data_IF_523614070901
#
_entry.id   IF_523614070901
#
_cell.length_a   1.000
_cell.length_b   1.000
_cell.length_c   1.000
_cell.angle_alpha   90.00
_cell.angle_beta   90.00
_cell.angle_gamma   90.00
#
_symmetry.space_group_name_H-M   'P 1'
#
loop_
_entity.id
_entity.type
_entity.pdbx_description
1 polymer ?
#
# COMPACT_ATOMS: atom_id res chain seq x y z
N UNK A 1 7.02 -17.99 -42.58
CA UNK A 1 8.19 -17.21 -43.12
C UNK A 1 9.42 -16.79 -41.55
N UNK A 2 8.05 -16.00 -41.08
CA UNK A 2 9.14 -15.15 -39.64
C UNK A 2 10.09 -16.34 -38.82
N UNK A 3 9.16 -17.22 -38.73
CA UNK A 3 9.51 -18.89 -37.93
C UNK A 3 10.74 -19.53 -38.35
N UNK A 4 11.31 -19.88 -39.61
CA UNK A 4 12.48 -20.01 -40.39
C UNK A 4 13.62 -18.90 -40.47
N UNK A 5 13.29 -17.44 -40.89
CA UNK A 5 14.19 -16.53 -40.63
C UNK A 5 14.67 -16.19 -39.03
N UNK A 6 13.72 -16.64 -38.25
CA UNK A 6 14.30 -16.33 -36.37
C UNK A 6 15.42 -17.85 -36.38
N UNK A 7 14.95 -19.12 -36.69
CA UNK A 7 15.50 -20.28 -36.02
C UNK A 7 17.08 -20.05 -37.22
N UNK A 8 17.03 -19.64 -38.20
CA UNK A 8 18.36 -19.32 -38.90
C UNK A 8 19.14 -18.42 -38.53
N UNK A 9 18.44 -17.21 -38.07
CA UNK A 9 19.25 -16.39 -37.36
C UNK A 9 20.14 -16.50 -36.34
N UNK A 10 19.15 -17.22 -35.62
CA UNK A 10 20.05 -17.68 -34.18
C UNK A 10 21.16 -18.97 -34.56
N UNK A 11 21.01 -19.62 -35.48
CA UNK A 11 21.42 -20.67 -35.98
C UNK A 11 22.88 -20.04 -36.75
N UNK A 12 22.57 -18.84 -37.47
CA UNK A 12 24.06 -17.92 -37.53
C UNK A 12 24.92 -17.85 -36.76
N UNK A 13 24.04 -17.05 -35.70
CA UNK A 13 25.19 -16.63 -34.54
C UNK A 13 25.45 -17.83 -33.59
N UNK A 14 24.63 -18.59 -33.39
CA UNK A 14 25.72 -19.83 -32.68
C UNK A 14 26.89 -20.31 -33.01
N UNK A 15 26.76 -20.01 -35.00
CA UNK A 15 27.93 -20.96 -35.30
C UNK A 15 28.51 -19.73 -35.38
N UNK A 16 28.81 -18.25 -35.45
CA UNK A 16 29.47 -17.09 -35.33
C UNK A 16 30.01 -17.25 -34.54
N UNK A 17 29.84 -17.31 -32.89
CA UNK A 17 30.02 -17.31 -31.41
C UNK A 17 31.01 -18.18 -31.51
N UNK A 18 30.60 -19.51 -32.13
CA UNK A 18 31.94 -20.92 -32.17
C UNK A 18 32.76 -20.79 -33.03
N UNK A 19 33.07 -20.22 -34.04
CA UNK A 19 33.32 -20.06 -35.39
C UNK A 19 34.41 -18.06 -35.33
N UNK A 20 34.42 -17.40 -34.70
CA UNK A 20 34.42 -16.16 -34.55
C UNK A 20 35.79 -15.75 -35.23
N UNK A 21 36.90 -16.25 -35.57
CA UNK A 21 37.65 -16.02 -36.34
C UNK A 21 37.94 -16.56 -38.22
N UNK A 22 37.08 -16.88 -38.23
CA UNK A 22 36.54 -16.73 -39.68
C UNK A 22 35.23 -16.47 -40.84
N UNK A 23 34.30 -15.88 -40.11
CA UNK A 23 33.17 -15.86 -40.26
C UNK A 23 32.83 -14.07 -40.30
N UNK A 24 31.99 -13.21 -41.64
CA UNK A 24 31.93 -11.76 -41.25
C UNK A 24 30.75 -11.46 -40.66
N UNK A 25 30.76 -10.82 -39.65
CA UNK A 25 29.94 -10.11 -38.53
C UNK A 25 28.26 -10.02 -39.03
N UNK A 26 28.01 -11.40 -38.45
CA UNK A 26 26.34 -11.10 -38.85
C UNK A 26 25.84 -9.76 -37.79
N UNK A 27 24.97 -8.83 -38.52
CA UNK A 27 24.42 -7.74 -37.99
C UNK A 27 23.77 -7.97 -36.70
N UNK A 28 23.91 -7.79 -35.80
CA UNK A 28 23.19 -8.09 -34.06
C UNK A 28 21.83 -7.08 -34.06
N UNK A 29 22.00 -6.35 -34.61
CA UNK A 29 20.37 -5.50 -34.85
C UNK A 29 19.68 -5.92 -35.66
N UNK A 30 20.13 -6.35 -36.94
CA UNK A 30 19.17 -7.10 -37.76
C UNK A 30 18.89 -8.49 -37.29
N UNK A 31 19.80 -9.43 -36.49
CA UNK A 31 18.88 -10.52 -35.87
C UNK A 31 17.83 -10.37 -34.97
N UNK A 32 18.05 -8.84 -33.88
CA UNK A 32 17.41 -8.34 -32.54
C UNK A 32 16.23 -8.16 -33.31
N UNK A 33 15.90 -7.30 -34.23
CA UNK A 33 15.24 -7.20 -35.02
C UNK A 33 14.35 -8.47 -35.73
N UNK A 34 14.45 -9.75 -36.27
CA UNK A 34 14.22 -10.48 -36.81
C UNK A 34 13.28 -11.45 -35.21
N UNK A 35 14.74 -11.61 -34.69
CA UNK A 35 13.71 -12.36 -33.11
C UNK A 35 12.56 -11.48 -32.40
N UNK A 36 12.33 -10.01 -32.87
CA UNK A 36 11.97 -9.07 -31.65
C UNK A 36 10.09 -9.29 -32.62
N UNK A 37 10.32 -9.48 -33.97
CA UNK A 37 8.69 -9.65 -34.99
C UNK A 37 8.46 -11.09 -34.84
N UNK A 38 9.54 -11.81 -34.89
CA UNK A 38 8.68 -13.17 -34.09
C UNK A 38 8.09 -13.44 -32.89
N UNK A 39 8.64 -12.70 -31.88
CA UNK A 39 7.91 -12.68 -30.38
C UNK A 39 6.40 -12.10 -30.73
N UNK A 40 6.01 -11.02 -31.84
CA UNK A 40 4.94 -10.33 -31.87
C UNK A 40 4.48 -11.22 -32.59
N UNK A 41 4.46 -12.00 -33.01
CA UNK A 41 3.93 -13.23 -34.04
C UNK A 41 3.12 -14.29 -32.60
N UNK A 42 4.19 -14.96 -31.91
CA UNK A 42 4.03 -15.89 -31.10
C UNK A 42 2.93 -14.92 -30.18
N UNK A 43 3.34 -13.97 -29.80
CA UNK A 43 1.87 -13.28 -28.94
C UNK A 43 0.80 -13.68 -29.56
N UNK A 44 0.47 -13.14 -31.02
CA UNK A 44 -0.64 -12.92 -32.12
C UNK A 44 -1.36 -14.17 -32.26
N UNK A 45 0.08 -15.34 -32.36
CA UNK A 45 -0.81 -16.81 -32.66
C UNK A 45 -1.62 -17.72 -31.08
N UNK A 46 -1.90 -16.98 -29.92
CA UNK A 46 -2.04 -17.21 -28.47
C UNK A 46 -0.95 -17.86 -27.92
N UNK A 47 0.13 -16.78 -27.53
CA UNK A 47 1.42 -16.90 -26.80
C UNK A 47 1.02 -18.56 -25.91
N UNK A 48 2.33 -19.20 -26.93
CA UNK A 48 3.06 -20.35 -26.00
C UNK A 48 4.20 -19.79 -25.22
N UNK A 49 4.02 -19.60 -23.77
CA UNK A 49 4.56 -19.12 -22.83
C UNK A 49 6.17 -19.29 -22.66
N UNK A 50 6.22 -20.50 -22.82
CA UNK A 50 7.77 -21.07 -22.85
C UNK A 50 8.30 -20.53 -23.80
N UNK A 51 7.86 -20.68 -24.87
CA UNK A 51 8.53 -20.18 -26.44
C UNK A 51 8.65 -18.58 -26.70
N UNK A 52 7.51 -17.85 -26.14
CA UNK A 52 7.84 -16.83 -25.82
C UNK A 52 8.85 -16.14 -24.65
N UNK A 53 9.61 -16.80 -23.59
CA UNK A 53 10.35 -16.58 -22.70
C UNK A 53 11.88 -17.09 -23.57
N UNK A 54 11.46 -18.35 -23.87
CA UNK A 54 13.08 -18.88 -24.99
C UNK A 54 13.40 -17.40 -25.99
N UNK A 55 12.35 -16.63 -26.58
CA UNK A 55 12.87 -15.94 -27.51
C UNK A 55 13.26 -14.45 -26.82
N UNK A 56 12.06 -14.54 -26.37
CA UNK A 56 13.06 -12.89 -25.51
C UNK A 56 14.18 -12.72 -25.36
N UNK A 57 14.43 -14.21 -24.13
CA UNK A 57 15.69 -14.20 -23.96
C UNK A 57 16.87 -14.19 -24.88
N UNK A 58 16.95 -14.32 -25.82
CA UNK A 58 17.82 -14.13 -27.03
C UNK A 58 18.07 -12.36 -27.79
N UNK A 59 16.76 -11.63 -27.22
CA UNK A 59 17.05 -10.27 -27.17
C UNK A 59 18.11 -9.55 -26.30
N UNK A 60 18.66 -8.20 -26.58
CA UNK A 60 19.35 -7.87 -25.32
C UNK A 60 18.55 -7.76 -24.15
N UNK A 61 19.36 -8.13 -23.13
CA UNK A 61 18.88 -7.91 -21.95
C UNK A 61 17.53 -6.78 -21.22
N UNK A 62 17.83 -5.29 -21.69
CA UNK A 62 16.90 -4.52 -21.62
C UNK A 62 15.74 -4.85 -22.10
N UNK A 63 15.66 -5.12 -23.64
CA UNK A 63 14.88 -5.45 -24.66
C UNK A 63 13.76 -6.57 -24.85
N UNK A 64 14.35 -7.61 -24.18
CA UNK A 64 14.29 -8.96 -23.32
C UNK A 64 12.96 -8.57 -22.69
N UNK A 65 13.83 -8.38 -21.40
CA UNK A 65 12.81 -7.62 -20.27
C UNK A 65 11.62 -6.63 -20.35
N UNK A 66 11.89 -5.83 -21.43
CA UNK A 66 10.52 -4.84 -21.84
C UNK A 66 9.56 -5.87 -22.49
N UNK A 67 9.64 -6.73 -23.56
CA UNK A 67 9.28 -7.53 -24.63
C UNK A 67 8.41 -8.32 -23.78
N UNK A 68 9.18 -9.48 -22.90
CA UNK A 68 8.31 -9.88 -21.77
C UNK A 68 7.63 -9.14 -20.57
N UNK A 69 7.71 -8.01 -20.25
CA UNK A 69 6.90 -7.38 -19.36
C UNK A 69 5.61 -7.22 -20.08
N UNK A 70 5.64 -6.92 -21.41
CA UNK A 70 4.37 -6.70 -22.34
C UNK A 70 3.90 -7.54 -22.64
N UNK A 71 4.33 -8.82 -22.62
CA UNK A 71 3.14 -10.40 -22.69
C UNK A 71 3.12 -10.43 -21.32
N UNK A 72 3.94 -9.95 -20.42
CA UNK A 72 2.93 -10.65 -18.85
C UNK A 72 1.47 -9.77 -18.27
N UNK A 73 1.82 -8.51 -18.95
CA UNK A 73 0.41 -8.10 -18.83
C UNK A 73 -0.86 -8.51 -19.53
N UNK A 74 -0.11 -9.11 -20.38
CA UNK A 74 -1.97 -9.69 -22.01
C UNK A 74 -2.35 -11.10 -21.03
N UNK A 75 -1.41 -11.29 -19.95
CA UNK A 75 -2.06 -12.54 -19.24
C UNK A 75 -3.22 -12.03 -17.92
N UNK A 76 -4.70 -12.71 -18.18
CA UNK A 76 -5.49 -12.30 -17.24
C UNK A 76 -5.50 -13.18 -16.22
N UNK A 77 -5.34 -14.70 -16.34
CA UNK A 77 -5.10 -15.37 -15.27
C UNK A 77 -3.95 -15.45 -14.61
N UNK A 78 -3.89 -15.93 -13.40
CA UNK A 78 -2.84 -15.56 -12.06
C UNK A 78 -2.03 -17.21 -12.40
N UNK A 79 -2.51 -18.46 -12.86
CA UNK A 79 -2.01 -19.70 -13.04
C UNK A 79 -1.19 -19.06 -14.39
N UNK A 80 -1.18 -18.53 -15.33
CA UNK A 80 -0.74 -18.26 -16.78
C UNK A 80 0.48 -17.34 -16.41
N UNK A 81 -0.14 -16.47 -15.24
CA UNK A 81 1.59 -15.33 -15.01
C UNK A 81 2.06 -16.16 -14.29
N UNK A 82 1.80 -17.25 -13.10
CA UNK A 82 2.78 -18.34 -12.24
C UNK A 82 3.79 -18.94 -13.72
N UNK A 83 2.63 -19.88 -14.35
CA UNK A 83 3.95 -20.24 -15.64
C UNK A 83 4.85 -19.44 -16.32
N UNK A 84 4.18 -17.98 -16.52
CA UNK A 84 5.06 -17.30 -17.32
C UNK A 84 6.51 -16.95 -16.83
N UNK A 85 6.49 -16.52 -15.48
CA UNK A 85 7.27 -16.58 -14.23
C UNK A 85 8.08 -17.73 -14.39
N UNK A 86 7.74 -19.07 -13.73
CA UNK A 86 8.57 -19.71 -13.92
C UNK A 86 9.29 -20.14 -15.20
N UNK A 87 8.76 -19.80 -16.60
CA UNK A 87 9.27 -19.60 -17.40
C UNK A 87 10.35 -18.57 -17.67
N UNK A 88 10.35 -18.02 -17.22
CA UNK A 88 11.31 -16.18 -17.45
C UNK A 88 12.17 -17.11 -16.57
N UNK A 89 12.34 -17.62 -15.33
CA UNK A 89 13.31 -18.13 -14.60
C UNK A 89 13.84 -19.16 -15.50
N UNK A 90 13.27 -20.10 -15.96
CA UNK A 90 13.96 -21.46 -16.60
C UNK A 90 15.24 -20.76 -17.56
N UNK A 91 14.67 -19.84 -18.47
CA UNK A 91 15.57 -19.30 -19.75
C UNK A 91 16.51 -18.10 -19.55
N UNK A 92 16.30 -17.84 -18.03
CA UNK A 92 17.79 -16.78 -17.03
C UNK A 92 17.26 -15.05 -17.77
N UNK A 93 15.83 -15.02 -18.09
CA UNK A 93 15.61 -13.63 -17.87
C UNK A 93 15.76 -13.03 -16.37
N UNK A 94 16.35 -11.88 -16.62
CA UNK A 94 16.33 -11.30 -15.38
C UNK A 94 14.86 -10.98 -14.60
N UNK A 95 14.88 -12.00 -13.56
CA UNK A 95 13.64 -11.94 -13.18
C UNK A 95 13.45 -10.51 -12.22
N UNK A 96 14.33 -9.95 -11.59
CA UNK A 96 13.96 -8.72 -11.00
C UNK A 96 14.01 -7.83 -11.63
N UNK A 97 14.83 -7.13 -12.35
CA UNK A 97 14.09 -6.17 -13.63
C UNK A 97 12.60 -6.74 -14.46
N UNK A 98 12.39 -7.81 -14.09
CA UNK A 98 11.41 -7.77 -15.35
C UNK A 98 10.36 -7.59 -14.71
N UNK A 99 10.28 -8.32 -13.26
CA UNK A 99 8.84 -7.87 -12.15
C UNK A 99 8.49 -6.11 -11.73
N UNK A 100 9.81 -5.65 -11.84
CA UNK A 100 9.83 -3.82 -11.43
C UNK A 100 9.26 -3.35 -12.64
N UNK A 101 9.75 -3.94 -13.80
CA UNK A 101 9.29 -3.00 -15.25
C UNK A 101 7.90 -3.31 -15.67
N UNK A 102 7.53 -4.84 -15.60
CA UNK A 102 6.04 -4.68 -15.38
C UNK A 102 5.25 -4.15 -14.46
N UNK A 103 5.44 -3.70 -13.21
CA UNK A 103 4.72 -3.29 -12.19
C UNK A 103 4.71 -1.56 -12.68
N UNK A 104 5.63 -1.19 -13.13
CA UNK A 104 6.28 -0.46 -13.49
C UNK A 104 5.10 0.21 -14.54
N UNK A 105 5.36 -0.24 -15.20
CA UNK A 105 4.42 0.11 -16.77
C UNK A 105 2.79 -0.38 -16.30
N UNK A 106 2.11 -1.38 -15.28
CA UNK A 106 0.70 -1.38 -15.22
C UNK A 106 0.38 0.20 -14.09
N UNK A 107 1.04 0.52 -13.56
CA UNK A 107 1.24 1.74 -12.79
C UNK A 107 0.85 3.10 -13.82
N UNK A 108 2.02 2.83 -14.78
CA UNK A 108 2.43 4.13 -15.33
C UNK A 108 0.80 4.37 -16.37
N UNK A 109 0.54 3.15 -16.75
CA UNK A 109 -0.59 2.98 -17.61
C UNK A 109 -2.00 3.23 -17.08
N UNK A 110 -2.07 3.13 -15.72
CA UNK A 110 -2.96 2.85 -14.64
C UNK A 110 -3.29 5.05 -14.39
N UNK A 111 -2.54 5.33 -14.44
CA UNK A 111 -1.79 7.00 -13.96
C UNK A 111 -2.62 7.71 -15.38
N UNK A 112 -2.16 7.03 -16.91
CA UNK A 112 -2.63 7.76 -17.47
C UNK A 112 -3.54 7.64 -18.37
N UNK A 113 -4.51 6.80 -17.56
CA UNK A 113 -5.73 6.23 -17.75
C UNK A 113 -6.78 7.38 -17.25
N UNK A 114 -7.50 8.44 -17.60
CA UNK A 114 -8.84 8.86 -17.62
C UNK A 114 -10.49 8.02 -16.78
N UNK A 115 -9.66 6.91 -16.59
CA UNK A 115 -10.97 6.21 -15.99
C UNK A 115 -11.92 6.86 -14.71
N UNK A 116 -13.20 6.69 -14.79
CA UNK A 116 -14.48 6.91 -14.05
C UNK A 116 -14.05 6.58 -12.43
N UNK A 117 -14.02 7.31 -11.24
CA UNK A 117 -13.57 6.83 -10.26
C UNK A 117 -14.63 5.30 -9.96
N UNK A 118 -13.71 4.87 -9.77
CA UNK A 118 -14.43 3.08 -8.65
C UNK A 118 -15.10 3.35 -7.84
N UNK A 119 -16.27 3.32 -7.47
CA UNK A 119 -16.86 2.72 -6.24
C UNK A 119 -15.61 2.77 -5.11
N UNK A 120 -16.19 3.05 -3.93
CA UNK A 120 -15.46 2.61 -2.65
C UNK A 120 -15.12 1.58 -2.09
N UNK A 121 -13.91 0.78 -1.63
CA UNK A 121 -14.01 -0.26 -1.69
C UNK A 121 -13.72 -1.45 -2.31
N UNK A 122 -13.76 -1.42 -3.80
CA UNK A 122 -13.39 -2.32 -4.87
C UNK A 122 -12.16 -1.40 -5.52
N UNK A 123 -11.16 -2.91 -5.78
CA UNK A 123 -10.56 -2.41 -6.45
C UNK A 123 -10.50 -2.94 -8.36
N UNK A 124 -9.70 -1.69 -8.90
CA UNK A 124 -9.85 -2.05 -10.33
C UNK A 124 -9.73 -3.02 -11.06
N UNK A 125 -9.84 -3.58 -12.17
CA UNK A 125 -9.32 -4.64 -12.78
C UNK A 125 -7.31 -4.80 -12.77
N UNK A 126 -6.92 -3.22 -12.91
CA UNK A 126 -5.60 -2.79 -13.09
C UNK A 126 -5.05 -3.16 -12.03
N UNK A 127 -5.60 -2.00 -10.66
CA UNK A 127 -5.43 -2.41 -9.28
C UNK A 127 -4.81 -3.72 -8.61
N UNK A 128 -6.13 -4.84 -9.09
CA UNK A 128 -5.98 -5.84 -8.71
C UNK A 128 -5.12 -6.78 -9.82
N UNK A 129 -4.46 -6.72 -10.72
CA UNK A 129 -3.40 -6.97 -11.55
C UNK A 129 -2.01 -6.17 -10.85
N UNK A 130 -2.14 -5.41 -10.42
CA UNK A 130 -1.28 -4.44 -9.59
C UNK A 130 -1.00 -5.42 -8.34
N UNK A 131 -1.77 -5.10 -7.59
CA UNK A 131 -1.39 -6.50 -6.42
C UNK A 131 -1.06 -7.62 -6.71
N UNK A 132 -1.72 -8.34 -7.57
CA UNK A 132 -1.26 -9.69 -7.82
C UNK A 132 0.62 -9.57 -8.48
N UNK A 133 0.79 -8.92 -8.79
CA UNK A 133 2.04 -8.92 -9.40
C UNK A 133 2.69 -9.11 -7.55
N UNK A 134 2.55 -7.94 -7.32
CA UNK A 134 3.16 -7.90 -5.75
C UNK A 134 3.58 -9.06 -5.31
N UNK A 135 2.49 -10.20 -5.02
CA UNK A 135 2.45 -11.28 -4.46
C UNK A 135 2.95 -12.48 -5.02
N UNK A 136 3.49 -12.16 -6.47
CA UNK A 136 3.85 -13.12 -7.08
C UNK A 136 5.65 -12.87 -7.19
N UNK A 137 6.02 -11.01 -6.87
CA UNK A 137 7.28 -11.24 -6.57
C UNK A 137 7.77 -11.82 -5.03
N UNK A 138 6.89 -11.48 -4.13
CA UNK A 138 6.72 -12.74 -2.84
C UNK A 138 7.46 -13.76 -3.04
N UNK A 139 6.89 -14.30 -3.43
CA UNK A 139 7.29 -16.07 -3.52
C UNK A 139 8.73 -16.79 -3.65
N UNK A 140 9.22 -15.42 -4.47
CA UNK A 140 10.98 -15.61 -4.31
C UNK A 140 11.87 -14.71 -2.87
N UNK A 141 11.91 -15.29 -1.92
CA UNK A 141 12.57 -14.76 -0.89
C UNK A 141 13.54 -13.22 -1.39
N UNK A 142 14.50 -14.43 -2.05
CA UNK A 142 16.08 -13.17 -3.08
C UNK A 142 15.18 -11.84 -3.37
N UNK A 143 13.98 -11.52 -4.23
CA UNK A 143 13.13 -10.82 -4.56
C UNK A 143 12.50 -9.63 -3.24
N UNK A 144 12.57 -9.77 -1.87
CA UNK A 144 11.31 -9.36 -1.65
C UNK A 144 11.91 -7.72 -0.93
N UNK A 145 13.55 -7.53 -1.06
CA UNK A 145 13.36 -6.36 -1.17
C UNK A 145 12.63 -5.59 -1.91
N UNK A 146 12.92 -5.58 -3.24
CA UNK A 146 12.36 -5.49 -4.70
C UNK A 146 11.02 -5.18 -5.06
N UNK A 147 10.35 -7.07 -4.24
CA UNK A 147 8.88 -6.20 -3.46
C UNK A 147 8.24 -5.28 -3.01
N UNK A 148 9.30 -5.48 -1.65
CA UNK A 148 8.44 -4.09 -0.64
C UNK A 148 9.09 -2.57 -1.58
N UNK A 149 10.54 -2.41 -2.30
CA UNK A 149 10.07 -0.92 -2.76
C UNK A 149 8.68 -0.95 -4.19
N UNK A 150 8.99 -1.96 -4.53
CA UNK A 150 6.93 -1.68 -5.39
C UNK A 150 6.22 -1.75 -5.09
N UNK A 151 5.82 -2.85 -3.66
CA UNK A 151 4.58 -2.11 -2.76
C UNK A 151 4.77 -1.05 -2.13
N UNK A 152 5.80 0.06 -2.03
CA UNK A 152 6.13 1.47 -1.60
C UNK A 152 5.68 2.03 -2.49
N UNK A 153 5.83 1.85 -3.62
CA UNK A 153 5.57 2.99 -4.72
C UNK A 153 4.30 2.57 -5.16
N UNK A 154 3.59 1.53 -5.28
CA UNK A 154 2.03 1.27 -5.22
C UNK A 154 1.04 1.65 -3.90
N UNK A 155 1.44 2.10 -3.04
CA UNK A 155 1.04 2.47 -1.50
C UNK A 155 1.18 4.10 -2.25
N UNK A 156 2.59 4.61 -2.49
CA UNK A 156 2.20 6.13 -2.88
C UNK A 156 1.09 6.61 -3.73
N UNK A 157 0.89 5.89 -4.93
CA UNK A 157 -0.08 6.51 -5.95
C UNK A 157 -1.16 6.00 -4.92
N UNK A 158 -1.92 4.90 -4.74
CA UNK A 158 -2.88 4.52 -4.29
C UNK A 158 -3.20 5.63 -2.58
N UNK A 159 -2.25 6.25 -1.92
CA UNK A 159 -2.65 6.95 -1.22
C UNK A 159 -2.98 8.38 -1.98
N UNK A 160 -2.19 8.67 -2.45
CA UNK A 160 -2.33 9.72 -3.71
C UNK A 160 -3.45 10.19 -4.38
N UNK A 161 -4.42 9.21 -4.40
CA UNK A 161 -5.39 9.03 -5.30
C UNK A 161 -6.37 9.16 -4.29
N UNK A 162 -6.38 9.11 -2.65
CA UNK A 162 -7.44 8.60 -1.74
C UNK A 162 -7.86 7.38 -1.77
N UNK A 163 -7.43 6.01 -2.35
CA UNK A 163 -7.61 4.75 -2.23
C UNK A 163 -6.46 3.98 -1.19
N UNK A 164 -7.54 4.36 0.26
CA UNK A 164 -6.92 3.89 1.36
C UNK A 164 -6.97 1.99 0.92
N UNK A 165 -7.97 1.78 0.76
CA UNK A 165 -8.37 0.27 0.48
C UNK A 165 -7.47 -0.64 -0.40
N UNK A 166 -7.21 0.25 -1.30
CA UNK A 166 -5.95 -0.57 -2.64
C UNK A 166 -4.82 -0.41 -1.62
N UNK A 167 -4.32 0.37 -1.16
CA UNK A 167 -3.00 0.05 -0.23
C UNK A 167 -2.78 -0.27 1.10
N UNK A 168 -3.64 -1.09 1.31
CA UNK A 168 -3.78 -1.73 2.64
C UNK A 168 -3.67 -3.18 1.80
N UNK A 169 -4.63 -3.51 0.32
CA UNK A 169 -4.12 -4.54 0.03
C UNK A 169 -2.94 -4.90 -0.85
N UNK A 170 -2.03 -3.53 -1.03
CA UNK A 170 -0.78 -3.90 -1.24
C UNK A 170 0.57 -4.39 -0.31
N UNK A 171 -0.52 -3.91 1.06
CA UNK A 171 0.64 -4.71 1.81
C UNK A 171 -0.01 -5.61 2.37
N UNK A 172 -0.99 -5.88 3.02
CA UNK A 172 -1.88 -7.46 2.58
C UNK A 172 -0.84 -8.49 1.52
N UNK A 173 -0.43 -8.17 0.85
CA UNK A 173 -0.11 -8.83 -0.15
C UNK A 173 1.56 -9.32 -0.01
N UNK A 174 2.28 -8.33 1.26
CA UNK A 174 3.05 -8.73 1.71
C UNK A 174 3.10 -10.03 2.50
N UNK A 175 4.33 -11.40 2.36
CA UNK A 175 3.92 -11.95 3.77
C UNK A 175 4.59 -11.43 5.00
N UNK A 176 3.52 -11.94 5.89
CA UNK A 176 4.49 -11.67 7.53
C UNK A 176 5.60 -11.23 7.66
N UNK A 177 6.61 -12.26 7.17
CA UNK A 177 8.21 -12.40 7.46
C UNK A 177 8.74 -11.46 6.85
N UNK A 178 8.24 -10.10 6.09
CA UNK A 178 8.84 -9.69 5.11
C UNK A 178 9.53 -8.85 5.89
N UNK A 179 9.36 -8.06 6.88
CA UNK A 179 10.18 -7.12 7.48
C UNK A 179 11.36 -7.93 7.98
N UNK A 180 11.52 -8.77 8.88
CA UNK A 180 12.32 -9.79 9.43
C UNK A 180 13.45 -10.56 8.27
N UNK A 181 12.88 -11.02 7.03
CA UNK A 181 13.44 -11.39 6.29
C UNK A 181 14.23 -10.06 5.25
N UNK A 182 13.79 -8.93 5.03
CA UNK A 182 14.43 -7.71 4.57
C UNK A 182 15.33 -7.39 5.51
N UNK A 183 15.48 -7.17 6.59
CA UNK A 183 16.43 -6.65 7.92
C UNK A 183 17.65 -7.76 7.55
N UNK A 184 17.39 -8.80 7.95
CA UNK A 184 18.65 -9.60 6.90
C UNK A 184 19.24 -10.01 5.84
N UNK A 185 18.46 -9.67 4.77
CA UNK A 185 19.17 -9.13 3.76
C UNK A 185 19.89 -7.83 3.27
N UNK A 186 19.31 -6.97 4.26
CA UNK A 186 20.04 -5.56 4.64
C UNK A 186 21.09 -5.57 5.48
N UNK A 187 20.88 -6.15 6.36
CA UNK A 187 22.38 -6.42 7.35
C UNK A 187 23.24 -7.47 6.87
N UNK A 188 23.33 -8.19 5.80
CA UNK A 188 24.01 -9.39 4.96
C UNK A 188 24.72 -8.57 4.75
N UNK A 189 26.26 -8.73 4.79
CA UNK A 189 27.44 -7.86 4.42
C UNK A 189 28.16 -8.32 3.23
N UNK A 190 27.65 -9.11 3.06
CA UNK A 190 27.77 -10.16 0.94
C UNK A 190 26.58 -9.38 0.29
N UNK A 191 25.32 -8.78 0.71
CA UNK A 191 24.52 -8.13 0.11
C UNK A 191 25.08 -6.73 -0.44
N UNK A 192 24.00 -6.54 -2.14
CA UNK A 192 24.04 -5.43 -2.37
C UNK A 192 23.43 -4.26 -1.89
N UNK A 193 22.84 -4.63 -0.62
CA UNK A 193 21.47 -4.08 0.13
C UNK A 193 22.14 -2.30 0.67
N UNK A 194 22.51 -1.48 -0.06
CA UNK A 194 22.72 0.25 -0.17
C UNK A 194 21.52 1.12 0.69
N UNK A 195 22.12 2.27 1.60
CA UNK A 195 20.91 3.01 2.15
C UNK A 195 19.61 2.97 1.74
N UNK A 196 19.31 3.10 0.36
CA UNK A 196 18.10 3.19 -0.33
C UNK A 196 16.93 1.91 0.61
N UNK A 197 17.82 0.63 0.34
CA UNK A 197 16.99 -0.32 1.09
C UNK A 197 16.74 -0.36 2.65
N UNK A 198 16.98 0.22 3.30
CA UNK A 198 16.74 0.84 4.79
C UNK A 198 15.85 1.55 4.04
N UNK A 199 15.93 2.98 3.90
CA UNK A 199 14.77 3.83 3.91
C UNK A 199 14.02 3.29 3.21
N UNK A 200 13.70 2.38 2.37
CA UNK A 200 12.26 1.52 1.42
C UNK A 200 11.79 0.64 3.18
N UNK A 201 12.50 0.14 3.26
CA UNK A 201 12.15 -0.67 4.78
C UNK A 201 11.54 0.24 5.65
N UNK A 202 12.23 1.41 6.34
CA UNK A 202 11.13 2.26 6.98
C UNK A 202 10.15 2.56 6.59
N UNK A 203 10.04 2.96 5.13
CA UNK A 203 9.00 3.68 4.27
C UNK A 203 7.99 2.25 4.62
N UNK A 204 8.00 1.15 4.08
CA UNK A 204 6.93 0.13 4.05
C UNK A 204 6.09 0.18 5.87
N UNK A 205 7.53 0.24 6.55
CA UNK A 205 6.62 0.04 7.79
C UNK A 205 5.84 1.56 8.55
N UNK A 206 6.11 2.74 8.23
CA UNK A 206 5.32 4.06 7.89
C UNK A 206 3.84 4.03 7.36
N UNK A 207 3.46 3.13 5.98
CA UNK A 207 2.29 2.57 5.40
C UNK A 207 1.54 1.74 6.57
N UNK A 208 2.50 0.79 6.43
CA UNK A 208 2.06 -0.05 7.43
C UNK A 208 0.77 0.41 8.87
N UNK A 209 1.70 1.77 9.64
CA UNK A 209 1.35 2.29 10.66
C UNK A 209 -0.13 2.81 10.35
N UNK A 210 0.04 4.16 8.73
CA UNK A 210 -1.05 4.93 8.71
C UNK A 210 -1.97 4.47 8.18
N UNK A 211 -2.02 3.40 7.10
CA UNK A 211 -3.13 2.78 6.61
C UNK A 211 -4.09 1.78 7.83
N UNK A 212 -3.22 1.37 9.00
CA UNK A 212 -4.09 0.10 9.92
C UNK A 212 -4.43 1.39 10.90
N UNK A 213 -4.17 2.76 10.84
CA UNK A 213 -4.21 3.55 11.49
C UNK A 213 -5.88 4.10 11.42
N UNK A 214 -5.69 4.82 10.03
CA UNK A 214 -6.85 4.81 9.50
C UNK A 214 -8.41 4.48 9.18
N UNK A 215 -8.04 3.08 8.56
CA UNK A 215 -8.79 1.48 8.99
C UNK A 215 -9.16 1.75 10.53
N UNK A 216 -8.32 1.24 11.82
CA UNK A 216 -9.36 0.93 13.00
C UNK A 216 -10.22 2.76 13.32
N UNK A 217 -9.52 4.01 12.83
CA UNK A 217 -10.44 4.87 12.95
C UNK A 217 -11.46 5.27 12.09
N UNK A 218 -11.78 4.49 10.89
CA UNK A 218 -12.70 3.76 10.05
C UNK A 218 -13.76 2.86 10.78
N UNK A 219 -13.39 2.00 11.77
CA UNK A 219 -13.97 0.79 12.21
C UNK A 219 -14.76 1.07 13.29
N UNK A 220 -13.61 1.76 14.03
CA UNK A 220 -14.57 2.47 15.27
C UNK A 220 -15.76 3.55 14.92
N UNK A 221 -15.39 4.42 13.83
CA UNK A 221 -16.72 5.64 13.40
C UNK A 221 -17.85 4.53 13.51
N UNK A 222 -17.41 3.50 11.96
CA UNK A 222 -19.00 2.42 11.65
C UNK A 222 -19.62 2.00 13.34
N UNK A 223 -18.76 1.31 13.99
CA UNK A 223 -19.10 0.54 15.02
C UNK A 223 -20.05 1.71 15.86
N UNK A 224 -19.52 2.97 16.32
CA UNK A 224 -20.11 3.91 16.85
C UNK A 224 -21.28 4.78 16.45
N UNK A 225 -21.65 4.40 14.88
CA UNK A 225 -22.52 4.16 14.58
C UNK A 225 -24.05 3.50 14.73
N UNK A 226 -23.81 2.76 14.81
CA UNK A 226 -24.61 1.43 14.93
C UNK A 226 -24.64 0.92 17.07
N UNK A 227 -25.32 2.28 17.34
CA UNK A 227 -25.16 2.29 18.86
C UNK A 227 -27.03 0.99 19.08
N UNK A 228 -26.91 0.25 19.87
CA UNK A 228 -28.20 0.02 20.14
C UNK A 228 -29.25 0.45 20.47
N UNK A 229 -30.21 0.65 20.05
CA UNK A 229 -31.41 1.52 19.91
C UNK A 229 -32.61 0.90 20.84
N UNK A 230 -33.03 1.46 21.93
CA UNK A 230 -34.09 1.07 23.07
C UNK A 230 -35.17 0.59 22.23
N UNK A 231 -35.43 -0.94 22.19
CA UNK A 231 -36.88 -1.60 21.15
C UNK A 231 -37.87 -0.54 21.77
N UNK A 232 -38.26 0.26 20.52
CA UNK A 232 -39.67 1.09 20.94
C UNK A 232 -40.65 0.31 22.09
N UNK A 233 -41.08 1.50 23.03
CA UNK A 233 -42.22 0.29 23.88
C UNK A 233 -43.00 0.07 23.06
N UNK A 234 -43.53 -1.56 23.19
CA UNK A 234 -44.86 -1.73 22.60
C UNK A 234 -45.97 -1.07 23.41
N UNK A 235 -46.79 -0.10 22.76
CA UNK A 235 -47.42 1.06 23.48
C UNK A 235 -48.52 -0.34 22.76
N UNK A 236 -49.36 -0.92 23.96
CA UNK A 236 -50.72 -1.25 24.04
C UNK A 236 -51.38 -0.84 24.78
N UNK A 237 -52.10 -0.08 24.38
CA UNK A 237 -53.55 0.56 25.11
C UNK A 237 -54.36 -0.83 24.50
N UNK A 238 -54.56 -1.28 25.93
CA UNK A 238 -55.68 -2.66 25.56
C UNK A 238 -55.35 -4.15 25.47
N UNK A 239 -54.71 -4.88 27.03
CA UNK A 239 -54.32 -5.97 27.19
C UNK A 239 -55.12 -6.39 28.37
N UNK A 240 -55.75 -7.64 28.02
CA UNK A 240 -56.37 -8.20 29.35
C UNK A 240 -55.67 -8.76 30.60
N UNK A 241 -56.43 -8.80 31.73
CA UNK A 241 -55.42 -9.20 33.01
C UNK A 241 -54.44 -10.99 33.16
N UNK A 242 -54.87 -11.66 31.68
CA UNK A 242 -53.94 -13.06 32.35
C UNK A 242 -52.77 -12.77 31.16
N UNK A 243 -52.75 -11.57 30.00
CA UNK A 243 -51.44 -11.91 29.34
C UNK A 243 -50.06 -10.42 30.12
N UNK A 244 -50.58 -9.75 31.37
CA UNK A 244 -49.74 -8.73 31.26
C UNK A 244 -48.49 -9.60 32.61
N UNK A 245 -48.72 -11.09 32.57
CA UNK A 245 -47.73 -10.95 33.43
C UNK A 245 -46.60 -11.70 32.56
N UNK A 246 -47.80 -12.64 31.66
CA UNK A 246 -46.30 -13.39 30.72
C UNK A 246 -45.69 -12.24 29.27
N UNK A 247 -46.71 -10.94 29.20
CA UNK A 247 -45.90 -9.86 28.95
C UNK A 247 -44.91 -9.02 29.82
N UNK A 248 -44.92 -8.80 30.82
CA UNK A 248 -43.89 -8.57 31.96
C UNK A 248 -42.82 -9.25 31.91
N UNK A 249 -43.20 -10.72 31.99
CA UNK A 249 -42.05 -11.48 31.74
C UNK A 249 -40.86 -11.50 30.57
N UNK A 250 -42.03 -10.92 29.52
CA UNK A 250 -40.54 -10.56 28.41
C UNK A 250 -40.87 -9.31 28.09
N UNK A 251 -41.55 -8.75 28.85
CA UNK A 251 -40.74 -7.21 28.66
C UNK A 251 -39.32 -7.11 29.79
N UNK A 252 -39.42 -7.96 30.60
CA UNK A 252 -37.75 -8.11 31.44
C UNK A 252 -36.80 -8.68 30.80
N UNK A 253 -37.25 -9.79 30.18
CA UNK A 253 -36.30 -10.30 29.26
C UNK A 253 -35.52 -9.98 28.53
N UNK A 254 -36.58 -9.00 27.47
CA UNK A 254 -35.95 -7.81 26.60
C UNK A 254 -35.41 -6.75 27.05
N UNK A 255 -35.48 -6.61 28.26
CA UNK A 255 -34.47 -5.69 28.86
C UNK A 255 -33.53 -5.98 29.67
N UNK A 256 -33.30 -7.22 30.17
CA UNK A 256 -32.09 -7.74 30.42
C UNK A 256 -31.30 -7.93 28.93
N UNK A 257 -31.85 -8.61 28.11
CA UNK A 257 -30.85 -8.40 26.32
C UNK A 257 -30.19 -7.60 25.85
N UNK A 258 -31.39 -6.44 26.19
CA UNK A 258 -30.92 -5.23 25.74
C UNK A 258 -29.99 -4.28 26.07
N UNK A 259 -29.76 -4.55 27.58
CA UNK A 259 -28.67 -4.11 28.71
C UNK A 259 -27.63 -4.98 28.40
N UNK A 260 -27.80 -6.25 28.13
CA UNK A 260 -26.11 -7.34 27.44
C UNK A 260 -25.72 -6.66 26.29
N UNK A 261 -26.68 -6.42 25.28
CA UNK A 261 -25.95 -5.64 24.11
C UNK A 261 -25.44 -4.51 24.22
N UNK A 262 -25.95 -3.44 24.98
CA UNK A 262 -25.45 -2.84 25.26
C UNK A 262 -24.23 -2.33 25.96
N UNK A 263 -24.10 -3.28 27.13
CA UNK A 263 -22.58 -3.91 27.42
C UNK A 263 -21.77 -4.23 26.90
N UNK A 264 -21.85 -4.79 25.94
CA UNK A 264 -21.10 -5.40 24.73
C UNK A 264 -20.70 -4.58 23.54
N UNK A 265 -21.48 -3.49 23.43
CA UNK A 265 -20.83 -2.43 22.35
C UNK A 265 -20.35 -1.45 23.07
N UNK A 266 -20.43 -0.97 24.38
CA UNK A 266 -19.76 -0.40 25.38
C UNK A 266 -18.19 -1.07 25.48
N UNK A 267 -18.18 -2.02 25.86
CA UNK A 267 -17.07 -2.66 26.16
C UNK A 267 -16.00 -2.35 24.55
N UNK A 268 -16.91 -2.91 23.44
CA UNK A 268 -16.01 -2.93 21.98
C UNK A 268 -15.81 -1.65 21.77
N UNK A 269 -16.84 -0.69 21.49
CA UNK A 269 -16.18 0.56 21.58
C UNK A 269 -15.35 1.13 22.33
N UNK A 270 -14.98 1.08 23.73
CA UNK A 270 -13.64 1.17 24.62
C UNK A 270 -12.31 0.57 23.53
N UNK A 271 -12.74 -0.66 23.32
CA UNK A 271 -11.28 -1.65 22.59
C UNK A 271 -11.26 -0.66 21.58
N UNK A 272 -12.35 -0.30 20.65
CA UNK A 272 -11.76 -0.08 19.14
C UNK A 272 -11.36 1.21 19.17
N UNK A 273 -11.78 2.06 19.86
CA UNK A 273 -11.31 3.42 20.36
C UNK A 273 -10.20 3.65 20.45
N UNK A 274 -9.74 2.85 21.71
CA UNK A 274 -7.91 3.19 22.02
C UNK A 274 -7.77 2.63 21.66
N UNK A 275 -7.65 1.72 20.70
CA UNK A 275 -6.80 1.05 19.51
C UNK A 275 -6.66 2.02 18.21
N UNK A 276 -7.42 3.09 17.83
CA UNK A 276 -7.24 3.61 17.04
C UNK A 276 -7.03 4.92 17.20
N UNK A 277 -7.44 5.30 19.05
CA UNK A 277 -6.04 6.67 18.90
C UNK A 277 -4.66 6.21 19.35
N UNK A 278 -4.06 5.07 19.94
CA UNK A 278 -2.92 4.77 19.60
C UNK A 278 -2.32 4.86 18.49
N UNK A 279 -2.83 4.07 17.66
CA UNK A 279 -2.20 3.86 16.21
C UNK A 279 -2.12 5.14 15.54
N UNK A 280 -3.43 6.51 15.86
CA UNK A 280 -2.93 7.33 15.19
C UNK A 280 -1.91 8.10 15.99
N UNK A 281 -1.86 8.38 17.09
CA UNK A 281 -0.65 8.80 17.67
C UNK A 281 0.65 8.26 17.39
N UNK A 282 0.85 7.27 16.87
CA UNK A 282 2.04 6.79 16.80
C UNK A 282 2.74 6.97 15.42
N UNK A 283 1.31 7.68 14.74
CA UNK A 283 1.93 8.05 13.70
C UNK A 283 2.47 9.13 13.49
N UNK A 284 1.79 10.24 14.34
CA UNK A 284 2.35 11.57 14.97
C UNK A 284 3.61 11.51 15.22
N UNK A 285 3.65 10.32 16.23
CA UNK A 285 5.23 10.50 17.25
C UNK A 285 5.95 9.50 16.61
N UNK A 286 5.89 8.98 15.43
CA UNK A 286 6.85 8.48 14.51
C UNK A 286 8.05 8.42 15.03
N UNK A 287 9.16 7.51 15.17
CA UNK A 287 10.57 7.80 15.57
C UNK A 287 11.15 8.73 14.10
N UNK A 288 12.14 9.52 14.53
CA UNK A 288 12.41 10.30 13.16
C UNK A 288 11.78 11.09 11.94
N UNK A 289 10.22 11.24 12.58
CA UNK A 289 9.05 11.78 11.86
C UNK A 289 8.52 10.54 10.66
N UNK A 290 7.44 10.70 10.39
CA UNK A 290 6.48 9.41 9.59
C UNK A 290 7.10 9.92 7.75
N UNK A 291 7.32 8.85 7.42
CA UNK A 291 7.83 9.05 6.01
C UNK A 291 8.52 10.10 5.87
N UNK A 292 9.83 10.19 6.39
CA UNK A 292 11.34 11.01 6.30
C UNK A 292 12.23 10.22 6.14
N UNK A 293 12.92 10.46 5.13
CA UNK A 293 14.82 9.98 5.11
C UNK A 293 15.57 10.24 6.24
N UNK A 294 15.89 9.15 6.59
CA UNK A 294 16.75 9.25 7.71
C UNK A 294 18.29 9.80 7.10
N UNK A 295 18.66 9.13 6.44
CA UNK A 295 20.23 9.00 5.34
C UNK A 295 19.60 9.81 3.95
N UNK A 296 20.39 11.43 4.10
CA UNK A 296 20.12 11.71 2.40
C UNK A 296 20.59 10.75 1.37
N UNK A 297 19.64 10.38 0.11
CA UNK A 297 20.07 9.38 -0.91
C UNK A 297 20.78 10.39 -1.91
N UNK A 298 22.08 10.19 -1.58
CA UNK A 298 22.93 11.36 -2.46
C UNK A 298 22.78 11.02 -4.11
N UNK A 299 23.05 11.77 -4.87
CA UNK A 299 22.89 12.50 -6.19
C UNK A 299 23.42 11.30 -7.21
N UNK A 300 24.41 10.69 -6.85
CA UNK A 300 24.90 10.10 -7.86
C UNK A 300 24.32 8.81 -8.41
N UNK A 301 23.66 8.10 -7.57
CA UNK A 301 22.77 7.21 -8.09
C UNK A 301 21.48 7.99 -8.64
N UNK A 302 20.75 9.19 -8.78
CA UNK A 302 19.84 9.53 -9.29
C UNK A 302 19.52 9.33 -11.28
N UNK A 303 20.59 8.23 -11.42
CA UNK A 303 19.41 7.54 -12.48
C UNK A 303 18.75 7.21 -12.78
N UNK A 304 18.48 6.83 -11.71
CA UNK A 304 17.19 5.70 -11.42
C UNK A 304 15.78 6.79 -10.82
N UNK A 305 15.20 6.91 -11.58
CA UNK A 305 14.00 7.46 -11.96
C UNK A 305 12.92 7.12 -10.58
N UNK A 306 12.93 6.51 -10.01
CA UNK A 306 12.58 5.86 -8.98
C UNK A 306 13.05 6.65 -7.71
N UNK A 307 14.05 6.89 -7.50
CA UNK A 307 14.53 7.51 -6.78
C UNK A 307 14.25 9.30 -6.49
N UNK A 308 13.66 9.63 -8.03
CA UNK A 308 13.44 11.09 -7.86
C UNK A 308 12.17 11.35 -8.00
N UNK A 309 11.19 10.96 -8.59
CA UNK A 309 9.88 10.17 -8.26
C UNK A 309 9.27 10.32 -6.61
N UNK A 310 10.23 9.16 -5.76
CA UNK A 310 10.16 9.12 -4.43
C UNK A 310 10.05 10.57 -3.40
N UNK A 311 11.46 11.35 -4.21
CA UNK A 311 11.60 12.24 -2.83
C UNK A 311 10.75 13.44 -3.67
N UNK A 312 9.90 13.42 -4.54
CA UNK A 312 9.26 14.56 -5.08
C UNK A 312 7.59 13.81 -4.32
N UNK A 313 7.62 13.10 -3.89
CA UNK A 313 5.94 11.98 -3.49
C UNK A 313 5.61 12.29 -1.87
N UNK A 314 7.18 11.96 -1.32
CA UNK A 314 7.12 11.63 -0.32
C UNK A 314 6.72 13.08 0.93
N UNK A 315 7.32 14.52 0.69
CA UNK A 315 6.79 15.75 1.02
C UNK A 315 5.36 16.10 0.96
N UNK A 316 4.48 15.86 -0.42
CA UNK A 316 3.56 16.04 -0.72
C UNK A 316 2.62 14.99 0.21
N UNK A 317 2.77 13.73 0.50
CA UNK A 317 2.06 12.82 0.87
C UNK A 317 2.14 13.09 2.31
N UNK A 318 3.23 13.60 2.84
CA UNK A 318 3.24 14.09 4.58
C UNK A 318 2.07 14.79 4.65
N UNK A 319 2.31 15.75 3.52
CA UNK A 319 1.25 17.09 3.91
C UNK A 319 -0.18 16.90 3.75
N UNK A 320 -0.03 15.46 2.80
CA UNK A 320 -2.01 15.49 3.42
C UNK A 320 -2.16 14.68 4.55
N UNK A 321 -1.55 13.73 4.61
CA UNK A 321 -1.71 12.20 5.22
C UNK A 321 -1.72 12.67 6.48
N UNK A 322 -0.44 13.46 7.03
CA UNK A 322 -0.43 13.82 8.73
C UNK A 322 -1.64 15.20 9.25
N UNK A 323 -2.29 16.31 8.61
CA UNK A 323 -3.48 16.71 9.00
C UNK A 323 -4.38 15.73 9.24
N UNK A 324 -4.74 15.14 7.91
CA UNK A 324 -5.96 13.74 7.72
C UNK A 324 -5.63 12.98 9.31
N UNK A 325 -4.67 12.54 9.85
CA UNK A 325 -4.69 11.64 10.87
C UNK A 325 -5.04 12.58 12.20
N UNK A 326 -4.26 13.96 12.30
CA UNK A 326 -4.53 15.12 13.32
C UNK A 326 -6.02 14.72 13.30
N UNK A 327 -6.72 15.29 11.82
CA UNK A 327 -8.31 15.82 12.28
C UNK A 327 -8.77 14.71 13.03
N UNK A 328 -8.62 13.49 12.16
CA UNK A 328 -9.39 11.85 12.74
C UNK A 328 -9.06 11.98 13.96
N UNK A 329 -7.63 12.16 14.78
CA UNK A 329 -7.61 11.81 15.82
C UNK A 329 -8.26 12.75 16.99
N UNK A 330 -7.89 14.24 16.69
CA UNK A 330 -9.09 15.37 17.39
C UNK A 330 -10.50 15.35 17.70
N UNK A 331 -11.38 14.45 16.16
CA UNK A 331 -12.83 14.12 16.06
C UNK A 331 -13.11 13.44 16.87
N UNK A 332 -12.30 11.87 17.04
CA UNK A 332 -12.47 11.24 17.81
C UNK A 332 -12.23 11.69 19.84
N UNK A 333 -11.68 12.64 19.96
CA UNK A 333 -11.24 13.23 21.29
C UNK A 333 -12.09 13.94 21.31
N UNK A 334 -13.08 15.08 20.40
CA UNK A 334 -14.05 15.58 20.82
C UNK A 334 -14.99 15.19 21.21
N UNK A 335 -15.38 14.50 20.28
CA UNK A 335 -16.77 13.08 20.49
C UNK A 335 -17.00 12.42 21.48
N UNK A 336 -15.79 12.37 22.15
CA UNK A 336 -15.83 11.04 23.20
C UNK A 336 -15.64 12.11 24.13
N UNK A 337 -15.34 13.70 24.94
CA UNK A 337 -14.84 14.04 25.50
C UNK A 337 -14.00 14.23 26.28
N UNK A 338 -12.86 13.72 25.66
CA UNK A 338 -11.70 13.34 26.10
C UNK A 338 -10.35 14.41 25.89
N UNK A 339 -10.89 15.66 26.34
CA UNK A 339 -10.29 17.25 26.89
C UNK A 339 -8.43 16.77 27.09
N UNK A 340 -8.10 16.10 28.49
CA UNK A 340 -6.96 16.25 28.44
C UNK A 340 -6.11 15.69 27.26
N UNK A 341 -6.21 14.24 26.63
CA UNK A 341 -5.60 14.16 25.70
C UNK A 341 -5.29 15.23 24.39
N UNK A 342 -6.06 16.19 24.29
CA UNK A 342 -6.14 16.85 23.03
C UNK A 342 -5.26 18.36 23.61
N UNK A 343 -5.27 18.57 24.90
CA UNK A 343 -4.19 19.28 25.52
C UNK A 343 -2.62 18.94 25.48
N UNK A 344 -2.75 17.33 25.56
CA UNK A 344 -1.13 16.63 25.62
C UNK A 344 -0.95 17.08 23.99
N UNK A 345 -1.78 16.65 23.08
CA UNK A 345 -1.60 16.53 21.82
C UNK A 345 -0.99 17.84 21.18
N UNK A 346 -1.49 19.48 21.80
CA UNK A 346 -1.08 20.29 21.74
C UNK A 346 0.53 20.33 22.10
N UNK A 347 1.06 19.60 23.25
CA UNK A 347 2.53 19.93 23.39
C UNK A 347 3.15 18.97 22.45
N UNK A 348 2.59 18.28 22.29
CA UNK A 348 2.65 17.00 20.80
C UNK A 348 3.26 17.52 19.19
N UNK A 349 2.26 18.68 19.52
CA UNK A 349 2.00 20.12 17.98
C UNK A 349 3.34 20.67 18.34
N UNK A 350 3.53 21.44 19.38
CA UNK A 350 4.50 22.21 19.78
C UNK A 350 5.71 21.97 20.01
N UNK A 351 6.26 20.24 20.38
CA UNK A 351 7.80 19.78 20.34
C UNK A 351 8.00 19.76 18.88
N UNK A 352 9.00 20.85 18.76
CA UNK A 352 9.81 21.27 17.72
C UNK A 352 11.10 20.07 17.75
N UNK A 353 11.11 18.85 18.32
CA UNK A 353 12.59 18.49 18.50
C UNK A 353 13.00 17.93 17.32
N UNK A 354 13.94 18.63 16.10
CA UNK A 354 14.27 17.90 15.42
C UNK A 354 15.31 16.80 15.45
N UNK A 355 15.04 15.73 16.07
CA UNK A 355 15.79 15.02 16.63
C UNK A 355 16.51 14.46 15.24
N UNK A 356 17.80 14.67 14.91
CA UNK A 356 18.21 14.02 13.62
C UNK A 356 18.08 14.40 12.42
N UNK A 357 17.99 15.55 12.39
CA UNK A 357 17.42 16.31 11.01
C UNK A 357 15.58 15.90 10.19
N UNK A 358 15.11 15.45 11.17
CA UNK A 358 13.62 15.10 10.63
C UNK A 358 13.09 16.92 10.39
N UNK A 359 11.91 17.06 9.65
CA UNK A 359 11.06 18.21 9.66
C UNK A 359 10.05 18.07 10.49
N UNK A 360 9.91 19.24 11.22
CA UNK A 360 8.73 19.45 12.08
C UNK A 360 7.81 19.08 11.67
N UNK A 361 6.87 18.37 12.51
CA UNK A 361 5.62 17.99 12.39
C UNK A 361 4.54 19.25 11.81
N UNK A 362 4.83 20.68 12.30
CA UNK A 362 4.48 21.53 11.97
C UNK A 362 4.68 22.32 10.68
N UNK A 363 5.53 21.85 9.90
CA UNK A 363 5.84 21.93 8.65
C UNK A 363 5.74 20.81 7.95
N UNK A 364 4.43 20.23 7.93
CA UNK A 364 3.34 19.37 7.26
C UNK A 364 2.22 19.80 7.29
N UNK A 365 1.82 21.18 7.88
CA UNK A 365 0.61 21.38 7.73
C UNK A 365 0.33 23.04 7.00
N UNK A 366 -0.36 23.00 6.27
CA UNK A 366 -0.88 24.13 5.71
C UNK A 366 -1.18 25.60 6.75
N UNK A 367 -1.26 26.85 6.59
CA UNK A 367 -1.85 27.75 7.86
C UNK A 367 -3.42 27.47 7.80
N UNK A 368 -4.11 27.01 6.70
CA UNK A 368 -5.60 26.93 6.86
C UNK A 368 -5.81 25.64 7.53
N UNK A 369 -5.22 24.40 7.54
CA UNK A 369 -5.37 23.69 8.67
C UNK A 369 -5.02 23.88 10.14
N UNK A 370 -3.33 24.72 10.09
CA UNK A 370 -3.01 24.73 11.18
C UNK A 370 -4.32 25.78 11.98
N UNK A 371 -5.07 26.65 11.59
CA UNK A 371 -5.76 27.35 11.96
C UNK A 371 -7.06 26.52 12.45
N UNK A 372 -7.23 25.69 11.89
CA UNK A 372 -8.62 24.58 12.07
C UNK A 372 -8.15 23.47 13.73
N UNK A 373 -6.75 23.15 13.51
CA UNK A 373 -6.07 22.23 14.33
C UNK A 373 -6.03 23.14 15.69
N UNK A 374 -6.14 24.68 15.68
CA UNK A 374 -6.05 25.08 16.87
C UNK A 374 -7.38 25.81 17.29
N UNK A 375 -8.31 25.98 16.03
CA UNK A 375 -9.80 25.82 17.01
C UNK A 375 -10.03 24.92 17.93
N UNK A 376 -9.62 23.70 16.96
CA UNK A 376 -10.21 22.63 17.87
C UNK A 376 -9.52 22.53 19.24
N UNK A 377 -8.44 22.97 19.49
CA UNK A 377 -7.86 22.73 20.77
C UNK A 377 -8.34 23.48 21.61
N UNK A 378 -8.38 24.73 21.50
CA UNK A 378 -8.70 25.53 21.71
C UNK A 378 -10.58 25.63 22.23
N UNK A 379 -11.58 25.09 21.45
CA UNK A 379 -12.54 24.43 21.58
C UNK A 379 -12.47 23.23 23.37
N UNK A 380 -11.83 22.26 22.62
CA UNK A 380 -11.32 21.20 23.66
C UNK A 380 -10.70 21.98 25.18
N UNK A 381 -9.83 23.21 25.36
CA UNK A 381 -9.34 23.70 26.03
C UNK A 381 -11.17 24.12 27.14
N UNK A 382 -11.92 24.67 26.46
CA UNK A 382 -13.22 25.07 27.13
C UNK A 382 -13.68 24.26 27.43
N UNK A 383 -13.88 23.05 27.04
CA UNK A 383 -14.76 21.78 27.47
C UNK A 383 -14.54 21.34 28.73
N UNK A 384 -12.70 21.19 28.80
CA UNK A 384 -11.77 20.76 30.08
C UNK A 384 -12.19 21.67 31.04
N UNK A 385 -12.42 22.94 30.77
CA UNK A 385 -12.41 24.07 32.15
C UNK A 385 -13.79 23.96 32.55
N UNK A 386 -14.92 23.65 31.45
CA UNK A 386 -16.31 23.24 32.26
C UNK A 386 -16.45 22.27 32.60
N UNK A 387 -15.75 20.77 32.14
CA UNK A 387 -15.87 19.47 33.38
C UNK A 387 -14.85 20.25 34.38
N UNK A 388 -14.01 20.86 34.65
CA UNK A 388 -13.47 20.73 35.77
C UNK A 388 -14.49 21.77 36.74
N UNK A 389 -15.01 22.96 36.02
CA UNK A 389 -15.56 23.40 36.82
C UNK A 389 -17.09 22.59 37.42
N UNK A 390 -17.79 22.26 36.83
CA UNK A 390 -18.51 20.81 37.44
C UNK A 390 -18.55 19.95 38.44
N UNK A 391 -16.70 19.44 38.19
CA UNK A 391 -16.80 18.63 39.27
C UNK A 391 -15.90 19.78 41.18
N UNK A 392 -15.85 20.51 40.54
CA UNK A 392 -15.34 21.30 42.02
C UNK A 392 -16.50 21.88 42.28
#
# INVERSE_FOLDING_TARGET
PTRFACHLALVLDAVQQRYSAKCGAVDTATRAEVVDRYVDHLQAGGGQIKAVAYYTAQLPPEDGVRRYSQFLETLEEDRLRQEAMEAAEQFHLDWKALTVETVCRIRKERQQQLLPPVPEGRLSADEQKEVMLLRLMTLRPGARLHALVQCNASVRSFVGEGKLQAGLECVDAMPANTLDLCKSLIDDPSGEAGPFYKESLREFQCWGLYLNAMRNASLWHNHRDCVPREADHVSVVGAQAGQSLSREAAASLARVEQRRRQQKWDEQEKVKRQKALSQLQDVLTYPFGWLQDIEPLHSDALRDCTIKERAEQLPKLRRRCLPEVMQTLLGILQSTQQYDCMLELATVLADNAPTNGAEALLDSFSPDQLKGVLCALADGRAGYEQQRAMKA
#
